data_IF_077411427755
#
_entry.id   IF_077411427755
#
_cell.length_a   1.000
_cell.length_b   1.000
_cell.length_c   1.000
_cell.angle_alpha   90.00
_cell.angle_beta   90.00
_cell.angle_gamma   90.00
#
_symmetry.space_group_name_H-M   'P 1'
#
loop_
_entity.id
_entity.type
_entity.pdbx_description
1 polymer ?
#
# COMPACT_ATOMS: atom_id res chain seq x y z
N UNK A 1 -15.75 -12.01 8.41
CA UNK A 1 -15.01 -10.57 7.79
C UNK A 1 -13.89 -10.67 8.05
N UNK A 2 -13.06 -11.21 8.52
CA UNK A 2 -11.68 -11.19 9.12
C UNK A 2 -10.52 -10.87 8.66
N UNK A 3 -10.46 -11.08 7.47
CA UNK A 3 -9.36 -10.66 6.18
C UNK A 3 -8.55 -9.17 6.34
N UNK A 4 -9.54 -8.17 6.96
CA UNK A 4 -9.41 -7.10 6.67
C UNK A 4 -9.12 -6.47 8.22
N UNK A 5 -10.24 -6.60 8.97
CA UNK A 5 -10.67 -6.26 10.17
C UNK A 5 -10.27 -7.39 11.44
N UNK A 6 -9.58 -7.46 12.22
CA UNK A 6 -9.72 -8.53 13.21
C UNK A 6 -9.14 -8.80 14.51
N UNK A 7 -9.72 -8.52 15.48
CA UNK A 7 -9.27 -8.04 16.79
C UNK A 7 -8.13 -8.56 17.44
N UNK A 8 -6.51 -8.00 18.15
CA UNK A 8 -5.83 -8.39 18.34
C UNK A 8 -4.87 -9.01 17.66
N UNK A 9 -4.97 -7.95 16.44
CA UNK A 9 -4.02 -9.01 15.21
C UNK A 9 -3.96 -7.55 14.71
N UNK A 10 -2.05 -6.71 14.79
CA UNK A 10 -1.90 -5.81 14.19
C UNK A 10 -2.33 -6.55 12.18
N UNK A 11 -2.76 -5.42 11.98
CA UNK A 11 -3.09 -5.55 10.18
C UNK A 11 -2.89 -4.27 9.53
N UNK A 12 -1.73 -3.76 10.55
CA UNK A 12 -1.38 -2.63 8.99
C UNK A 12 -0.41 -3.17 7.78
N UNK A 13 0.14 -4.27 8.16
CA UNK A 13 1.17 -4.30 7.56
C UNK A 13 -0.09 -5.25 6.05
N UNK A 14 -1.30 -5.48 6.44
CA UNK A 14 -1.72 -5.55 5.05
C UNK A 14 -2.52 -4.77 4.13
N UNK A 15 -2.56 -3.37 4.75
CA UNK A 15 -3.13 -2.80 3.91
C UNK A 15 -2.55 -2.09 2.67
N UNK A 16 -1.23 -1.75 2.79
CA UNK A 16 -0.42 -1.68 1.31
C UNK A 16 -0.59 -2.48 0.50
N UNK A 17 -0.46 -4.23 0.96
CA UNK A 17 -0.72 -4.92 -0.20
C UNK A 17 -2.08 -4.97 -0.85
N UNK A 18 -3.35 -4.79 0.06
CA UNK A 18 -4.94 -4.62 -0.42
C UNK A 18 -5.03 -3.29 -1.40
N UNK A 19 -4.46 -2.54 -0.80
CA UNK A 19 -4.60 -1.24 -2.29
C UNK A 19 -3.88 -1.68 -3.00
N UNK A 20 -2.58 -1.94 -3.02
CA UNK A 20 -2.42 -1.83 -4.29
C UNK A 20 -2.86 -2.86 -5.25
N UNK A 21 -3.13 -4.06 -5.10
CA UNK A 21 -4.15 -5.18 -5.40
C UNK A 21 -5.67 -4.35 -6.36
N UNK A 22 -5.86 -3.32 -5.21
CA UNK A 22 -7.14 -3.10 -5.60
C UNK A 22 -6.82 -1.72 -6.88
N UNK A 23 -5.78 -1.01 -6.60
CA UNK A 23 -5.08 -0.39 -7.81
C UNK A 23 -4.91 -1.38 -8.98
N UNK A 24 -4.02 -2.36 -8.85
CA UNK A 24 -3.60 -3.17 -9.86
C UNK A 24 -5.43 -3.77 -10.95
N UNK A 25 -6.45 -4.03 -10.49
CA UNK A 25 -7.47 -4.42 -10.66
C UNK A 25 -8.75 -3.32 -11.46
N UNK A 26 -8.71 -1.84 -10.35
CA UNK A 26 -9.21 -0.91 -11.18
C UNK A 26 -8.50 -0.26 -12.88
N UNK A 27 -7.24 -0.29 -12.51
CA UNK A 27 -6.23 0.23 -13.76
C UNK A 27 -6.81 -0.67 -14.73
N UNK A 28 -6.30 -2.14 -14.29
CA UNK A 28 -6.26 -3.29 -15.38
C UNK A 28 -8.08 -3.19 -16.07
N UNK A 29 -9.36 -3.10 -15.43
CA UNK A 29 -10.84 -3.02 -15.87
C UNK A 29 -11.03 -1.83 -16.23
N UNK A 30 -10.24 -0.41 -15.87
CA UNK A 30 -10.54 0.81 -16.90
C UNK A 30 -9.28 0.92 -18.39
N UNK A 31 -8.37 0.42 -18.33
CA UNK A 31 -7.95 -0.17 -19.83
C UNK A 31 -8.98 -1.03 -20.54
N UNK A 32 -9.33 -2.11 -19.99
CA UNK A 32 -10.29 -3.08 -21.07
C UNK A 32 -11.12 -2.62 -21.83
N UNK A 33 -10.93 -2.55 -23.37
CA UNK A 33 -11.64 -2.01 -23.97
C UNK A 33 -12.69 -2.86 -24.41
N UNK A 34 -12.69 -3.87 -24.10
CA UNK A 34 -13.89 -4.69 -24.53
C UNK A 34 -15.26 -4.63 -23.27
N UNK A 35 -15.23 -3.97 -22.33
CA UNK A 35 -16.11 -3.74 -21.56
C UNK A 35 -16.62 -2.05 -21.71
N UNK A 36 -18.30 -2.03 -21.05
CA UNK A 36 -18.75 -0.93 -21.92
C UNK A 36 -17.91 0.16 -20.91
N UNK A 37 -18.45 1.60 -22.27
CA UNK A 37 -17.65 2.82 -21.69
C UNK A 37 -17.62 3.42 -20.13
N UNK A 38 -19.55 3.09 -19.62
CA UNK A 38 -19.37 3.49 -18.16
C UNK A 38 -19.08 2.55 -17.04
N UNK A 39 -18.56 1.69 -16.86
CA UNK A 39 -18.02 0.25 -16.64
C UNK A 39 -16.77 1.03 -16.24
N UNK A 40 -15.64 1.44 -17.63
CA UNK A 40 -14.56 1.61 -18.09
C UNK A 40 -14.08 3.23 -16.75
N UNK A 41 -15.16 4.16 -17.35
CA UNK A 41 -15.47 5.01 -16.56
C UNK A 41 -15.89 5.49 -14.87
N UNK A 42 -16.34 4.15 -14.49
CA UNK A 42 -17.03 4.09 -12.83
C UNK A 42 -15.45 3.52 -12.70
N UNK A 43 -15.00 2.28 -13.12
CA UNK A 43 -13.60 2.19 -12.45
C UNK A 43 -12.47 3.25 -12.11
N UNK A 44 -11.97 4.14 -13.19
CA UNK A 44 -11.28 5.40 -12.96
C UNK A 44 -11.73 6.05 -12.17
N UNK A 45 -12.90 6.84 -12.12
CA UNK A 45 -13.39 7.35 -10.93
C UNK A 45 -12.82 6.72 -9.57
N UNK A 46 -13.55 5.15 -9.53
CA UNK A 46 -12.62 4.52 -8.54
C UNK A 46 -11.12 4.36 -8.09
N UNK A 47 -10.09 4.36 -8.86
CA UNK A 47 -9.17 4.48 -9.02
C UNK A 47 -8.52 6.14 -8.25
N UNK A 48 -8.94 7.36 -8.88
CA UNK A 48 -9.31 8.53 -7.89
C UNK A 48 -9.38 8.68 -6.57
N UNK A 49 -10.45 7.83 -5.87
CA UNK A 49 -11.09 7.26 -4.76
C UNK A 49 -10.19 6.77 -4.18
N UNK A 50 -9.56 5.80 -4.69
CA UNK A 50 -8.47 5.15 -3.64
C UNK A 50 -7.39 5.95 -4.14
N UNK A 51 -6.80 6.49 -4.67
CA UNK A 51 -5.50 7.64 -4.59
C UNK A 51 -5.62 8.40 -3.30
N UNK A 52 -6.73 8.68 -3.11
CA UNK A 52 -6.91 9.48 -2.10
C UNK A 52 -6.52 9.22 -0.60
N UNK A 53 -6.77 7.75 -0.55
CA UNK A 53 -7.00 7.24 0.37
C UNK A 53 -5.46 6.55 0.98
N UNK A 54 -4.69 6.25 -0.10
CA UNK A 54 -3.71 5.95 -0.58
C UNK A 54 -2.59 6.76 -0.11
N UNK A 55 -2.55 8.26 -0.30
CA UNK A 55 -2.37 9.44 0.21
C UNK A 55 -2.01 9.53 1.46
N UNK A 56 -3.19 8.91 2.01
CA UNK A 56 -3.05 8.87 3.51
C UNK A 56 -2.20 7.49 4.63
N UNK A 57 -2.05 6.68 3.35
CA UNK A 57 -0.61 6.21 4.51
C UNK A 57 0.40 6.29 4.45
N UNK A 58 0.45 7.22 3.72
CA UNK A 58 1.97 8.20 3.59
C UNK A 58 2.14 9.29 4.72
N UNK A 59 0.30 9.35 5.45
CA UNK A 59 0.64 10.07 6.49
C UNK A 59 1.56 10.09 8.04
N UNK A 60 1.45 8.11 8.17
CA UNK A 60 1.76 7.92 8.81
C UNK A 60 2.78 6.73 8.85
N UNK A 61 3.98 6.71 9.38
CA UNK A 61 5.20 6.16 9.42
C UNK A 61 5.04 4.86 9.76
N UNK A 62 4.00 4.24 10.27
CA UNK A 62 3.69 2.92 10.80
C UNK A 62 3.34 2.20 9.62
N UNK A 63 2.76 2.55 8.90
CA UNK A 63 2.30 1.67 7.37
C UNK A 63 3.75 1.42 6.80
N UNK A 64 4.60 2.19 6.56
CA UNK A 64 6.20 1.92 6.30
C UNK A 64 6.48 1.02 6.88
N UNK A 65 6.43 1.12 8.62
CA UNK A 65 7.59 0.16 9.34
C UNK A 65 7.24 -0.97 9.35
N UNK A 66 5.44 -1.16 9.57
CA UNK A 66 5.06 -2.48 9.90
C UNK A 66 5.41 -3.62 8.24
N UNK A 67 5.55 -2.72 7.03
CA UNK A 67 5.77 -3.76 5.65
C UNK A 67 7.33 -4.17 6.04
N UNK A 68 8.35 -2.81 6.47
CA UNK A 68 9.69 -3.47 6.43
C UNK A 68 9.71 -4.37 7.56
N UNK A 69 9.45 -4.61 8.39
CA UNK A 69 9.56 -5.50 9.94
C UNK A 69 8.87 -6.67 9.53
N UNK A 70 7.72 -6.60 8.69
CA UNK A 70 7.55 -8.02 8.39
C UNK A 70 8.13 -8.88 7.72
N UNK A 71 8.87 -10.57 8.04
CA UNK A 71 9.51 -10.96 7.10
C UNK A 71 9.31 -11.54 6.01
N UNK A 72 8.26 -11.97 5.61
CA UNK A 72 7.67 -11.99 4.11
C UNK A 72 8.12 -10.65 2.72
N UNK A 73 7.92 -9.96 3.56
CA UNK A 73 7.84 -8.81 3.02
C UNK A 73 9.08 -7.40 2.80
N UNK A 74 9.48 -6.86 3.71
CA UNK A 74 10.97 -6.09 3.80
C UNK A 74 10.85 -5.57 2.35
N UNK A 75 11.84 -4.79 2.16
CA UNK A 75 12.45 -4.50 0.96
C UNK A 75 12.40 -4.99 -0.14
N UNK A 76 12.24 -6.33 -0.63
CA UNK A 76 11.88 -7.05 -1.24
C UNK A 76 10.20 -7.00 -1.73
N UNK A 77 9.43 -6.68 -1.42
CA UNK A 77 8.12 -6.35 -1.62
C UNK A 77 7.91 -4.99 -1.95
N UNK A 78 8.74 -4.38 -1.69
CA UNK A 78 8.85 -3.05 -3.00
C UNK A 78 9.55 -2.95 -4.06
N UNK A 79 10.36 -3.83 -3.89
CA UNK A 79 11.33 -4.43 -5.08
C UNK A 79 10.18 -4.82 -6.59
N UNK A 80 9.54 -5.91 -5.59
CA UNK A 80 8.48 -6.20 -6.73
C UNK A 80 7.39 -5.74 -7.69
N UNK A 81 7.18 -4.65 -6.68
CA UNK A 81 5.92 -3.79 -6.84
C UNK A 81 6.70 -2.50 -7.67
N UNK A 82 8.09 -2.59 -8.72
CA UNK A 82 8.17 -2.00 -9.13
C UNK A 82 8.56 -0.37 -8.45
N UNK A 83 8.42 -0.28 -7.10
CA UNK A 83 8.61 0.93 -6.31
C UNK A 83 9.64 1.62 -6.38
N UNK A 84 9.70 3.27 -6.56
CA UNK A 84 10.43 4.27 -6.68
C UNK A 84 11.89 3.19 -5.06
N UNK A 85 13.27 3.11 -5.28
CA UNK A 85 14.12 2.91 -4.81
C UNK A 85 14.68 4.02 -3.51
N UNK A 86 13.89 5.36 -4.08
CA UNK A 86 14.39 6.30 -3.17
C UNK A 86 13.32 6.51 -2.01
N UNK A 87 11.93 5.86 -2.22
CA UNK A 87 11.03 6.03 -1.75
C UNK A 87 11.23 4.62 -0.25
N UNK A 88 11.94 3.61 -0.67
CA UNK A 88 12.47 2.50 0.36
C UNK A 88 13.19 3.40 0.75
N UNK A 89 14.45 3.85 0.49
CA UNK A 89 15.36 4.27 1.23
C UNK A 89 14.94 4.77 2.39
N UNK A 90 13.84 5.94 1.69
CA UNK A 90 13.44 6.83 3.02
C UNK A 90 12.30 6.05 4.13
N UNK A 91 12.13 5.11 3.54
CA UNK A 91 11.43 4.72 4.72
C UNK A 91 12.27 4.02 6.01
N UNK A 92 13.11 3.12 5.13
CA UNK A 92 14.43 2.43 5.97
C UNK A 92 15.13 3.74 6.80
N UNK A 93 15.22 4.83 6.46
CA UNK A 93 15.56 6.24 7.23
C UNK A 93 14.66 5.99 8.87
N UNK A 94 14.08 6.56 7.87
CA UNK A 94 12.53 6.45 9.42
C UNK A 94 11.85 5.45 10.20
N UNK A 95 12.76 4.53 9.81
CA UNK A 95 12.46 3.37 10.71
C UNK A 95 13.43 3.48 11.73
N UNK A 96 14.95 3.32 10.99
CA UNK A 96 15.98 3.45 11.80
C UNK A 96 16.01 4.50 13.28
N UNK A 97 15.90 5.59 12.53
CA UNK A 97 15.33 6.93 13.43
C UNK A 97 14.12 6.97 14.67
N UNK A 98 12.93 6.32 13.81
CA UNK A 98 12.47 5.76 15.25
C UNK A 98 12.84 4.70 16.26
N UNK A 99 13.74 3.58 15.76
CA UNK A 99 14.28 2.83 16.44
C UNK A 99 14.96 3.34 17.28
N UNK A 100 15.94 4.44 16.61
CA UNK A 100 17.22 5.14 17.24
C UNK A 100 16.55 5.99 19.13
N UNK A 101 15.57 6.43 18.63
CA UNK A 101 14.40 8.05 19.12
C UNK A 101 13.75 7.00 20.37
N UNK A 102 13.23 5.88 20.34
CA UNK A 102 11.93 5.01 21.39
C UNK A 102 12.34 4.02 21.75
N UNK A 103 13.81 3.23 21.12
CA UNK A 103 13.92 1.87 21.76
C UNK A 103 15.53 1.61 21.94
N UNK A 104 15.77 2.47 21.59
CA UNK A 104 17.44 2.18 22.06
C UNK A 104 17.95 2.76 23.14
#
# INVERSE_FOLDING_TARGET
TDRISKMGVPLLYQVIPIMDKLTELLDATAANQNLHPVVRAAMASGCKVLDKYYAKTDESVLYRCAMLLHPRYKTAYFAKQNWPSEWVDTAIQILRAEWQKNYK
#
